data_IF_739009202235
#
_entry.id   IF_739009202235
#
_cell.length_a   1.000
_cell.length_b   1.000
_cell.length_c   1.000
_cell.angle_alpha   90.00
_cell.angle_beta   90.00
_cell.angle_gamma   90.00
#
_symmetry.space_group_name_H-M   'P 1'
#
loop_
_entity.id
_entity.type
_entity.pdbx_description
1 polymer ?
#
# COMPACT_ATOMS: atom_id res chain seq x y z
N UNK A 1 -2.64 26.48 -22.53
CA UNK A 1 -3.52 25.48 -22.36
C UNK A 1 -5.10 25.67 -22.01
N UNK A 2 -5.19 27.03 -21.57
CA UNK A 2 -6.92 27.60 -21.66
C UNK A 2 -7.36 28.26 -22.08
N UNK A 3 -6.22 28.18 -23.78
CA UNK A 3 -7.21 29.43 -24.66
C UNK A 3 -8.00 28.48 -25.73
N UNK A 4 -7.42 27.18 -25.68
CA UNK A 4 -7.70 25.88 -27.03
C UNK A 4 -8.94 25.21 -26.63
N UNK A 5 -10.02 24.86 -27.52
CA UNK A 5 -10.65 24.17 -27.67
C UNK A 5 -9.59 22.79 -27.67
N UNK A 6 -10.46 21.14 -27.42
CA UNK A 6 -8.89 20.36 -27.40
C UNK A 6 -10.41 19.38 -28.13
N UNK A 7 -9.93 18.17 -29.12
CA UNK A 7 -10.67 17.00 -29.95
C UNK A 7 -10.76 16.11 -28.37
N UNK A 8 -9.49 15.73 -27.83
CA UNK A 8 -9.57 14.67 -26.60
C UNK A 8 -8.16 14.80 -25.91
N UNK A 9 -9.21 15.00 -24.66
CA UNK A 9 -7.62 15.05 -23.40
C UNK A 9 -7.82 13.86 -22.49
N UNK A 10 -7.26 12.96 -22.65
CA UNK A 10 -6.52 11.74 -21.90
C UNK A 10 -5.80 11.68 -20.66
N UNK A 11 -6.68 12.00 -19.51
CA UNK A 11 -5.46 11.71 -18.36
C UNK A 11 -5.45 10.23 -17.95
N UNK A 12 -4.12 9.88 -17.88
CA UNK A 12 -3.50 9.13 -17.14
C UNK A 12 -3.68 9.24 -15.71
N UNK A 13 -3.36 7.70 -14.58
CA UNK A 13 -4.07 8.05 -12.99
C UNK A 13 -4.73 9.12 -12.65
N UNK A 14 -6.17 9.00 -13.29
CA UNK A 14 -7.30 9.97 -13.24
C UNK A 14 -7.60 9.68 -11.15
N UNK A 15 -6.93 8.90 -10.28
CA UNK A 15 -6.91 8.73 -8.95
C UNK A 15 -6.31 10.24 -8.58
N UNK A 16 -6.16 11.16 -9.34
CA UNK A 16 -5.18 12.38 -8.91
C UNK A 16 -6.21 13.37 -8.94
N UNK A 17 -7.34 13.11 -9.44
CA UNK A 17 -8.62 13.94 -9.62
C UNK A 17 -9.47 13.36 -8.65
N UNK A 18 -9.46 12.89 -7.52
CA UNK A 18 -10.36 12.63 -6.69
C UNK A 18 -10.07 13.65 -5.24
N UNK A 19 -9.47 14.90 -5.54
CA UNK A 19 -9.31 15.67 -4.35
C UNK A 19 -9.55 17.04 -5.22
N UNK A 20 -10.34 18.24 -4.58
CA UNK A 20 -10.71 19.71 -5.05
C UNK A 20 -9.12 20.41 -4.53
N UNK A 21 -8.07 19.92 -5.59
CA UNK A 21 -7.32 20.43 -5.52
C UNK A 21 -6.82 21.28 -6.86
N UNK A 22 -5.54 22.23 -5.97
CA UNK A 22 -4.95 23.23 -8.05
C UNK A 22 -5.22 22.16 -9.10
N UNK A 23 -4.84 21.12 -9.00
CA UNK A 23 -4.51 20.12 -10.00
C UNK A 23 -6.18 19.87 -10.65
N UNK A 24 -6.63 19.66 -9.65
CA UNK A 24 -8.35 19.20 -10.12
C UNK A 24 -8.96 20.78 -11.22
N UNK A 25 -8.87 21.33 -10.60
CA UNK A 25 -9.44 22.83 -11.41
C UNK A 25 -8.51 22.95 -12.36
N UNK A 26 -7.33 22.85 -12.52
CA UNK A 26 -6.45 22.84 -13.65
C UNK A 26 -7.08 21.89 -14.69
N UNK A 27 -6.91 20.93 -14.43
CA UNK A 27 -7.58 19.50 -15.48
C UNK A 27 -8.96 19.51 -15.76
N UNK A 28 -9.85 19.39 -14.71
CA UNK A 28 -11.41 19.70 -15.00
C UNK A 28 -11.42 20.78 -15.97
N UNK A 29 -10.91 21.97 -16.10
CA UNK A 29 -10.69 22.96 -17.18
C UNK A 29 -10.28 22.38 -18.62
N UNK A 30 -9.20 22.06 -18.78
CA UNK A 30 -9.05 21.21 -19.81
C UNK A 30 -9.97 19.94 -20.44
N UNK A 31 -10.44 19.00 -19.56
CA UNK A 31 -11.25 18.38 -19.69
C UNK A 31 -13.08 18.81 -20.24
N UNK A 32 -12.93 19.77 -19.55
CA UNK A 32 -14.51 20.47 -19.74
C UNK A 32 -14.20 20.96 -21.50
N UNK A 33 -13.18 21.43 -21.80
CA UNK A 33 -12.79 21.77 -23.00
C UNK A 33 -12.96 20.97 -24.25
N UNK A 34 -12.38 19.50 -24.13
CA UNK A 34 -12.44 18.33 -24.74
C UNK A 34 -13.91 18.31 -25.30
N UNK A 35 -13.61 17.80 -26.20
CA UNK A 35 -14.99 16.65 -27.30
C UNK A 35 -15.15 15.35 -26.91
N UNK A 36 -13.83 14.77 -26.46
CA UNK A 36 -14.04 13.91 -26.00
C UNK A 36 -13.04 13.76 -24.60
N UNK A 37 -13.29 14.01 -23.51
CA UNK A 37 -12.81 13.70 -22.18
C UNK A 37 -12.52 12.18 -21.66
N UNK A 38 -11.21 11.62 -21.66
CA UNK A 38 -11.01 10.28 -21.09
C UNK A 38 -10.41 9.92 -19.65
N UNK A 39 -10.82 9.42 -18.78
CA UNK A 39 -9.74 9.50 -17.52
C UNK A 39 -8.98 7.62 -18.00
N UNK A 40 -8.40 7.78 -17.08
CA UNK A 40 -7.70 5.65 -16.98
C UNK A 40 -7.24 6.42 -15.72
N UNK A 41 -7.72 4.59 -15.02
CA UNK A 41 -7.34 4.75 -13.88
C UNK A 41 -7.56 3.16 -13.52
N UNK A 42 -6.45 2.76 -12.68
CA UNK A 42 -7.00 1.01 -12.20
C UNK A 42 -7.58 1.05 -11.08
N UNK A 43 -7.75 1.85 -10.16
CA UNK A 43 -8.28 2.36 -8.85
C UNK A 43 -8.90 4.13 -8.94
N UNK A 44 -10.14 3.88 -8.87
CA UNK A 44 -11.10 4.77 -8.94
C UNK A 44 -11.40 5.49 -7.63
N UNK A 45 -11.21 5.24 -6.74
CA UNK A 45 -11.75 5.05 -5.45
C UNK A 45 -10.93 4.59 -4.58
N UNK A 46 -10.40 5.34 -3.31
CA UNK A 46 -9.10 5.14 -2.64
C UNK A 46 -10.19 5.14 -1.02
N UNK A 47 -10.38 5.81 -0.44
CA UNK A 47 -11.01 6.19 0.81
C UNK A 47 -12.59 6.52 0.70
N UNK A 48 -13.44 7.03 -0.36
CA UNK A 48 -14.41 7.55 -0.09
C UNK A 48 -14.90 7.88 -1.37
N UNK A 49 -16.39 7.54 -1.43
CA UNK A 49 -17.16 7.89 -2.56
C UNK A 49 -17.17 9.13 -3.23
N UNK A 50 -16.71 10.28 -2.15
CA UNK A 50 -16.62 11.00 -3.04
C UNK A 50 -15.51 11.13 -3.70
N UNK A 51 -14.28 10.98 -3.84
CA UNK A 51 -13.29 10.40 -5.24
C UNK A 51 -13.97 10.33 -6.22
N UNK A 52 -14.61 9.32 -6.13
CA UNK A 52 -15.96 9.41 -7.40
C UNK A 52 -16.32 10.33 -8.38
N UNK A 53 -17.30 10.69 -7.52
CA UNK A 53 -18.14 12.06 -7.78
C UNK A 53 -17.02 13.23 -7.69
N UNK A 54 -15.83 13.39 -7.56
CA UNK A 54 -15.16 14.14 -7.73
C UNK A 54 -14.35 13.81 -9.31
N UNK A 55 -14.22 12.85 -9.52
CA UNK A 55 -13.66 12.35 -10.97
C UNK A 55 -14.88 12.58 -12.00
N UNK A 56 -16.01 12.14 -11.64
CA UNK A 56 -17.20 12.61 -12.63
C UNK A 56 -17.50 13.77 -12.68
N UNK A 57 -17.44 14.76 -11.91
CA UNK A 57 -17.41 16.53 -11.98
C UNK A 57 -16.61 16.83 -13.22
N UNK A 58 -15.07 16.23 -12.70
CA UNK A 58 -13.62 16.55 -13.97
C UNK A 58 -14.52 16.01 -15.19
N UNK A 59 -15.07 14.56 -15.01
CA UNK A 59 -15.26 14.26 -16.65
C UNK A 59 -16.45 15.17 -17.24
N UNK A 60 -17.20 15.53 -16.78
CA UNK A 60 -18.51 16.29 -16.85
C UNK A 60 -19.68 15.07 -17.05
N UNK A 61 -19.68 14.46 -15.82
CA UNK A 61 -20.37 13.29 -16.25
C UNK A 61 -22.01 13.93 -15.53
N UNK A 62 -23.04 14.10 -16.17
CA UNK A 62 -24.49 15.00 -15.89
C UNK A 62 -24.78 14.91 -14.59
N UNK A 63 -24.70 13.97 -13.96
CA UNK A 63 -25.27 12.95 -12.65
C UNK A 63 -24.54 13.60 -11.29
N UNK A 64 -23.47 13.83 -11.98
CA UNK A 64 -22.42 14.07 -10.76
C UNK A 64 -22.11 15.69 -10.74
N UNK A 65 -22.95 16.63 -11.64
CA UNK A 65 -22.90 18.06 -11.30
C UNK A 65 -23.95 18.52 -10.55
N UNK A 66 -24.82 17.36 -10.01
CA UNK A 66 -25.98 18.46 -9.19
C UNK A 66 -25.59 18.50 -8.07
N UNK A 67 -25.35 19.78 -7.52
CA UNK A 67 -24.76 20.74 -6.69
C UNK A 67 -25.77 19.67 -5.42
N UNK A 68 -27.21 19.75 -5.32
CA UNK A 68 -27.87 19.08 -3.95
C UNK A 68 -27.17 17.89 -3.98
N UNK A 69 -27.39 16.77 -4.46
CA UNK A 69 -26.76 15.59 -4.14
C UNK A 69 -25.17 15.67 -3.85
N UNK A 70 -24.09 16.68 -4.09
CA UNK A 70 -23.05 16.78 -3.78
C UNK A 70 -22.62 17.15 -2.89
N UNK A 71 -23.92 17.76 -2.03
CA UNK A 71 -23.97 18.85 -0.77
C UNK A 71 -24.75 17.43 0.10
N UNK A 72 -25.39 16.98 -0.34
CA UNK A 72 -26.38 16.02 0.97
C UNK A 72 -24.80 14.84 1.13
N UNK A 73 -24.19 14.25 0.03
CA UNK A 73 -22.93 13.06 0.47
C UNK A 73 -22.03 13.58 0.96
N UNK A 74 -21.36 14.66 0.67
CA UNK A 74 -20.56 15.38 1.59
C UNK A 74 -20.94 15.46 3.03
N UNK A 75 -22.04 16.18 3.18
CA UNK A 75 -23.40 16.03 4.66
C UNK A 75 -22.78 14.58 5.47
N UNK A 76 -23.23 13.62 5.04
CA UNK A 76 -23.60 12.43 5.34
C UNK A 76 -22.43 11.69 5.91
N UNK A 77 -21.90 11.69 4.81
CA UNK A 77 -20.20 10.93 4.81
C UNK A 77 -19.33 12.00 6.10
N UNK A 78 -19.32 12.75 6.13
CA UNK A 78 -18.65 13.98 7.30
C UNK A 78 -19.69 13.78 8.30
N UNK A 79 -20.70 13.28 8.62
CA UNK A 79 -21.42 13.29 10.09
C UNK A 79 -20.48 12.09 10.33
N UNK A 80 -20.85 10.57 9.60
CA UNK A 80 -20.75 9.83 9.84
C UNK A 80 -19.28 8.92 10.04
N UNK A 81 -18.23 9.69 9.56
CA UNK A 81 -16.75 9.39 9.60
C UNK A 81 -16.95 10.36 10.71
N UNK A 82 -17.18 11.39 11.22
CA UNK A 82 -16.56 11.77 12.59
C UNK A 82 -17.23 11.12 13.03
N UNK A 83 -18.08 10.46 13.63
CA UNK A 83 -19.03 9.67 14.45
C UNK A 83 -18.10 8.12 14.60
N UNK A 84 -17.71 7.65 13.49
CA UNK A 84 -16.93 6.62 13.41
C UNK A 84 -15.19 6.72 14.26
N UNK A 85 -14.48 8.05 13.56
CA UNK A 85 -13.28 8.01 14.51
C UNK A 85 -13.38 8.33 16.08
N UNK A 86 -14.80 9.39 16.83
CA UNK A 86 -15.24 9.37 17.82
C UNK A 86 -15.04 8.29 18.72
N UNK A 87 -16.08 7.56 17.79
CA UNK A 87 -16.41 6.18 18.38
C UNK A 87 -14.35 5.18 18.67
N UNK A 88 -13.89 4.81 17.77
CA UNK A 88 -12.60 4.85 17.54
C UNK A 88 -11.66 5.33 18.51
N UNK A 89 -11.51 6.41 18.31
CA UNK A 89 -10.63 7.22 19.59
C UNK A 89 -11.07 6.75 21.22
N UNK A 90 -12.27 6.58 21.46
CA UNK A 90 -12.51 6.09 22.84
C UNK A 90 -12.46 4.44 22.71
N UNK A 91 -12.59 3.77 21.44
CA UNK A 91 -12.59 2.34 22.29
C UNK A 91 -10.89 1.77 21.85
N UNK A 92 -10.35 2.82 21.20
CA UNK A 92 -8.63 2.52 20.97
C UNK A 92 -7.82 2.88 22.46
N UNK A 93 -8.52 3.71 23.66
CA UNK A 93 -7.91 3.92 24.93
C UNK A 93 -8.21 3.05 25.73
N UNK A 94 -8.80 1.61 25.45
CA UNK A 94 -9.45 0.33 26.46
C UNK A 94 -8.17 -0.10 26.28
N UNK A 95 -7.85 -1.20 27.62
CA UNK A 95 -6.76 -1.96 27.69
C UNK A 95 -6.41 -2.88 27.17
N UNK A 96 -7.64 -3.51 26.69
CA UNK A 96 -8.19 -4.54 26.12
C UNK A 96 -8.65 -4.40 24.97
N UNK A 97 -7.63 -3.56 23.47
CA UNK A 97 -8.57 -3.08 22.74
C UNK A 97 -8.06 -3.85 21.83
N UNK A 98 -6.93 -3.83 21.65
CA UNK A 98 -6.06 -4.97 20.67
C UNK A 98 -6.19 -6.07 20.82
N UNK A 99 -6.51 -7.05 21.88
CA UNK A 99 -6.24 -8.22 22.00
C UNK A 99 -8.12 -9.06 21.76
N UNK A 100 -8.68 -7.87 21.95
CA UNK A 100 -10.05 -7.68 21.44
C UNK A 100 -10.02 -7.37 19.78
N UNK A 101 -9.37 -6.59 19.05
CA UNK A 101 -9.13 -6.71 17.97
C UNK A 101 -8.63 -7.78 17.41
N UNK A 102 -7.52 -8.35 18.04
CA UNK A 102 -7.30 -9.31 17.47
C UNK A 102 -7.37 -10.88 17.18
N UNK A 103 -8.78 -10.65 18.25
CA UNK A 103 -9.48 -11.85 18.73
C UNK A 103 -11.21 -11.42 17.96
N UNK A 104 -11.18 -10.91 16.89
CA UNK A 104 -12.42 -10.21 16.10
C UNK A 104 -13.66 -9.87 17.09
N UNK A 105 -13.43 -9.47 18.67
CA UNK A 105 -14.58 -8.94 19.78
C UNK A 105 -15.12 -8.09 19.48
N UNK A 106 -14.09 -7.17 19.10
CA UNK A 106 -14.27 -5.12 19.18
C UNK A 106 -15.13 -5.13 17.96
N UNK A 107 -16.83 -4.72 18.68
CA UNK A 107 -17.76 -4.13 17.55
C UNK A 107 -18.10 -2.82 17.86
N UNK A 108 -17.35 -2.25 16.38
CA UNK A 108 -17.05 -0.54 16.41
C UNK A 108 -19.02 -0.51 15.42
N UNK A 109 -20.25 0.18 15.74
CA UNK A 109 -21.40 0.45 15.54
C UNK A 109 -21.44 1.71 14.74
N UNK A 110 -20.71 2.51 15.18
CA UNK A 110 -20.70 3.63 14.01
C UNK A 110 -19.90 3.79 12.75
N UNK A 111 -18.44 2.96 13.01
CA UNK A 111 -17.44 2.50 11.80
C UNK A 111 -18.73 1.59 11.14
N UNK A 112 -19.56 0.38 11.25
CA UNK A 112 -20.38 -0.19 10.73
C UNK A 112 -22.01 0.80 9.89
N UNK A 113 -22.15 1.98 10.65
CA UNK A 113 -23.14 2.66 10.08
C UNK A 113 -22.06 3.72 8.80
N UNK A 114 -20.91 3.83 9.15
CA UNK A 114 -20.33 4.62 8.14
C UNK A 114 -19.63 3.26 6.76
N UNK A 115 -19.48 2.24 7.35
CA UNK A 115 -19.53 1.69 5.50
C UNK A 115 -21.06 1.60 4.96
N UNK A 116 -21.86 1.12 6.01
CA UNK A 116 -23.76 1.18 5.44
C UNK A 116 -23.83 2.56 4.25
N UNK A 117 -23.33 3.59 4.88
CA UNK A 117 -23.69 4.72 4.04
C UNK A 117 -22.52 4.94 3.02
N UNK A 118 -21.65 4.69 3.30
CA UNK A 118 -20.72 4.59 2.10
C UNK A 118 -21.30 3.49 0.75
N UNK A 119 -21.78 2.71 1.06
CA UNK A 119 -22.07 1.18 0.24
C UNK A 119 -23.12 1.94 -0.65
N UNK A 120 -24.36 2.74 0.43
CA UNK A 120 -25.26 2.97 -0.36
C UNK A 120 -25.31 4.50 -1.05
N UNK A 121 -24.28 5.14 -1.01
CA UNK A 121 -23.65 6.47 -2.04
C UNK A 121 -23.01 5.46 -3.44
N UNK A 122 -22.02 4.83 -2.75
CA UNK A 122 -21.36 4.01 -3.56
C UNK A 122 -22.54 2.73 -4.61
N UNK A 123 -23.54 2.56 -4.69
CA UNK A 123 -24.55 2.47 -5.34
C UNK A 123 -24.98 3.05 -6.50
N UNK A 124 -25.35 4.08 -5.64
CA UNK A 124 -25.94 5.79 -6.61
C UNK A 124 -24.99 6.23 -7.51
N UNK A 125 -24.00 6.28 -7.62
CA UNK A 125 -22.33 6.72 -8.27
C UNK A 125 -22.54 5.60 -9.20
N UNK A 126 -22.46 4.34 -8.80
CA UNK A 126 -22.65 3.52 -10.02
C UNK A 126 -23.82 3.63 -11.16
N UNK A 127 -24.98 3.81 -10.88
CA UNK A 127 -25.88 3.99 -11.43
C UNK A 127 -25.39 5.46 -12.22
N UNK A 128 -24.79 6.47 -12.22
CA UNK A 128 -24.26 7.80 -12.39
C UNK A 128 -23.58 7.41 -13.81
N UNK A 129 -22.35 6.39 -13.61
CA UNK A 129 -21.56 5.72 -14.67
C UNK A 129 -21.76 4.95 -15.06
N UNK A 130 -23.36 4.60 -15.11
CA UNK A 130 -23.67 3.39 -16.63
C UNK A 130 -23.72 3.99 -17.72
N UNK A 131 -22.98 3.50 -18.56
CA UNK A 131 -22.70 3.90 -19.66
C UNK A 131 -21.28 4.50 -20.29
N UNK A 132 -20.52 5.49 -19.12
CA UNK A 132 -19.64 6.05 -18.97
C UNK A 132 -18.27 5.19 -18.71
N UNK A 133 -18.39 3.99 -18.06
CA UNK A 133 -17.16 3.28 -17.94
C UNK A 133 -17.09 1.79 -18.68
N UNK A 134 -15.72 1.84 -19.25
CA UNK A 134 -15.92 0.69 -19.53
C UNK A 134 -14.65 -0.29 -18.30
N UNK A 135 -14.90 -1.21 -17.55
CA UNK A 135 -13.61 -2.14 -17.15
C UNK A 135 -13.62 -3.51 -17.23
N UNK A 136 -12.55 -4.29 -17.13
CA UNK A 136 -12.62 -5.74 -17.45
C UNK A 136 -11.13 -5.94 -16.48
N UNK A 137 -11.98 -7.31 -15.88
CA UNK A 137 -11.16 -8.23 -14.54
C UNK A 137 -10.51 -8.99 -15.75
N UNK A 138 -9.41 -9.65 -14.77
CA UNK A 138 -8.60 -10.70 -15.29
C UNK A 138 -9.28 -11.95 -15.81
N UNK A 139 -10.31 -12.20 -15.19
CA UNK A 139 -11.40 -13.36 -15.40
C UNK A 139 -12.19 -12.74 -16.72
N UNK A 140 -12.14 -11.75 -17.15
CA UNK A 140 -12.88 -11.25 -18.29
C UNK A 140 -12.57 -11.91 -19.12
N UNK A 141 -14.05 -12.15 -20.29
CA UNK A 141 -13.90 -13.39 -21.16
C UNK A 141 -13.30 -12.63 -22.76
N UNK A 142 -12.62 -13.21 -23.55
CA UNK A 142 -12.53 -12.60 -25.01
C UNK A 142 -13.65 -13.01 -25.63
N UNK A 143 -13.73 -12.40 -26.88
CA UNK A 143 -14.68 -13.06 -28.05
C UNK A 143 -14.99 -14.24 -28.18
N UNK A 144 -13.68 -15.12 -27.88
CA UNK A 144 -13.74 -16.77 -28.19
C UNK A 144 -14.75 -17.54 -26.86
N UNK A 145 -14.62 -16.71 -25.73
CA UNK A 145 -14.86 -17.11 -24.44
C UNK A 145 -13.91 -17.53 -23.42
N UNK A 146 -13.01 -16.91 -24.13
CA UNK A 146 -11.43 -17.61 -23.11
C UNK A 146 -10.91 -16.24 -22.44
N UNK A 147 -10.46 -16.49 -20.89
CA UNK A 147 -9.84 -15.64 -20.50
C UNK A 147 -8.96 -14.64 -20.93
N UNK A 148 -9.12 -13.16 -20.82
CA UNK A 148 -8.22 -12.36 -21.50
C UNK A 148 -6.38 -12.79 -20.92
N UNK A 149 -6.75 -12.59 -19.98
CA UNK A 149 -5.01 -12.87 -19.37
C UNK A 149 -4.23 -14.42 -19.33
N UNK A 150 -5.04 -15.11 -19.02
CA UNK A 150 -4.84 -16.27 -18.67
C UNK A 150 -4.00 -16.89 -17.48
N UNK A 151 -3.37 -15.76 -16.63
CA UNK A 151 -2.56 -15.70 -16.23
C UNK A 151 -3.23 -16.29 -14.81
N UNK A 152 -2.73 -17.78 -13.53
CA UNK A 152 -2.63 -18.57 -12.83
C UNK A 152 -2.58 -17.00 -11.56
N UNK A 153 -3.53 -17.40 -10.64
CA UNK A 153 -3.71 -16.44 -9.60
C UNK A 153 -2.71 -16.40 -8.84
N UNK A 154 -1.96 -15.36 -8.12
CA UNK A 154 -0.94 -15.05 -7.54
C UNK A 154 -1.79 -15.41 -6.19
N UNK A 155 -0.56 -15.93 -5.62
CA UNK A 155 -0.79 -16.38 -3.18
C UNK A 155 -0.27 -15.18 -3.17
N UNK A 156 -0.83 -14.60 -2.26
CA UNK A 156 -0.42 -13.86 -1.11
C UNK A 156 -0.83 -14.51 0.50
N UNK A 157 0.39 -14.35 1.03
CA UNK A 157 0.53 -14.65 2.45
C UNK A 157 1.17 -13.64 3.47
N UNK A 158 0.08 -13.36 4.16
CA UNK A 158 0.57 -12.88 5.69
C UNK A 158 1.41 -13.52 6.52
N UNK A 159 2.64 -13.11 6.77
CA UNK A 159 3.55 -13.71 7.64
C UNK A 159 3.52 -12.77 9.02
N UNK A 160 2.56 -13.64 10.02
CA UNK A 160 2.65 -12.95 10.92
C UNK A 160 3.59 -13.34 12.43
N UNK A 161 4.47 -12.33 12.18
CA UNK A 161 5.92 -12.83 13.02
C UNK A 161 5.76 -12.30 14.75
N UNK A 162 6.19 -12.71 15.34
CA UNK A 162 6.18 -12.59 16.71
C UNK A 162 7.73 -11.37 17.23
N UNK A 163 7.44 -10.53 17.39
CA UNK A 163 8.69 -9.28 18.21
C UNK A 163 9.23 -10.10 18.59
N UNK A 164 10.76 -9.97 18.71
CA UNK A 164 11.41 -10.30 19.74
C UNK A 164 11.56 -9.02 21.22
N UNK A 165 12.15 -9.91 22.41
CA UNK A 165 12.16 -8.91 23.53
C UNK A 165 12.89 -7.41 23.53
N UNK A 166 13.49 -7.42 22.82
CA UNK A 166 14.72 -6.03 22.04
C UNK A 166 13.41 -5.22 21.28
N UNK A 167 12.69 -5.55 20.18
CA UNK A 167 11.81 -5.02 19.54
C UNK A 167 10.65 -4.83 20.45
N UNK A 168 9.82 -5.59 21.25
CA UNK A 168 9.02 -5.31 21.68
C UNK A 168 9.41 -4.31 23.00
N UNK A 169 10.58 -3.97 23.78
CA UNK A 169 10.77 -2.90 24.60
C UNK A 169 10.75 -1.66 23.88
N UNK A 170 11.69 -1.70 22.56
CA UNK A 170 11.65 -0.60 21.84
C UNK A 170 9.87 0.24 21.58
N UNK A 171 9.24 -0.93 20.62
CA UNK A 171 7.62 -0.67 20.41
C UNK A 171 6.90 -0.64 21.58
N UNK A 172 7.02 -0.58 23.22
CA UNK A 172 6.17 -0.39 23.92
C UNK A 172 7.17 0.98 24.31
N UNK A 173 8.55 1.15 24.33
CA UNK A 173 9.03 2.81 24.42
C UNK A 173 7.91 3.80 23.42
N UNK A 174 7.84 3.34 22.36
CA UNK A 174 7.75 4.26 21.13
C UNK A 174 6.06 4.58 21.20
N UNK A 175 5.63 3.26 22.05
CA UNK A 175 3.66 3.57 22.20
C UNK A 175 3.70 4.68 23.60
N UNK A 176 4.03 4.43 24.37
CA UNK A 176 3.99 5.33 25.11
C UNK A 176 4.13 7.03 24.95
N UNK A 177 5.11 7.14 24.04
CA UNK A 177 5.71 8.16 24.02
C UNK A 177 4.74 8.97 23.27
N UNK A 178 4.07 8.19 22.04
CA UNK A 178 3.04 8.61 21.07
C UNK A 178 1.92 8.71 22.15
N UNK A 179 1.27 7.99 23.43
CA UNK A 179 0.74 8.31 24.13
C UNK A 179 0.51 9.14 25.18
N UNK A 180 1.85 9.68 25.56
CA UNK A 180 1.84 10.98 26.02
C UNK A 180 1.77 12.20 25.31
N UNK A 181 2.07 12.66 24.07
CA UNK A 181 2.16 13.33 23.07
C UNK A 181 0.76 13.84 22.64
N UNK A 182 -0.06 12.55 22.32
CA UNK A 182 -1.26 12.35 21.89
C UNK A 182 -2.32 12.63 22.86
N UNK A 183 -2.08 12.50 24.67
CA UNK A 183 -2.72 12.70 25.65
C UNK A 183 -2.64 13.74 26.45
N UNK A 184 -1.87 14.60 26.49
CA UNK A 184 -1.59 15.97 26.76
C UNK A 184 -2.22 17.11 26.54
N UNK A 185 -3.71 16.98 26.76
CA UNK A 185 -4.51 18.19 26.52
C UNK A 185 -5.28 18.63 25.62
N UNK A 186 -6.20 19.69 25.04
CA UNK A 186 -7.00 19.87 23.78
C UNK A 186 -6.57 20.61 23.06
N UNK A 187 -7.27 20.24 21.53
CA UNK A 187 -6.35 20.91 20.24
C UNK A 187 -6.46 22.35 20.73
N UNK A 188 -5.40 23.16 20.63
CA UNK A 188 -5.12 24.72 21.22
C UNK A 188 -4.01 25.05 21.79
N UNK A 189 -3.07 24.06 22.51
CA UNK A 189 -2.18 24.72 23.72
C UNK A 189 -1.37 23.79 23.95
N UNK A 190 -0.27 23.11 22.84
CA UNK A 190 0.80 22.42 22.55
C UNK A 190 2.16 23.16 21.97
N UNK A 191 1.13 24.33 21.83
CA UNK A 191 2.66 25.17 20.82
C UNK A 191 3.53 25.53 21.78
N UNK A 192 4.33 25.57 22.85
CA UNK A 192 5.40 26.03 23.69
C UNK A 192 5.87 25.61 24.74
N UNK A 193 6.24 24.34 24.32
CA UNK A 193 7.20 23.19 24.92
C UNK A 193 8.10 23.35 24.42
N UNK A 194 8.27 22.86 23.16
CA UNK A 194 8.91 22.38 22.43
C UNK A 194 9.98 24.03 21.59
N UNK A 195 9.23 24.76 21.90
CA UNK A 195 9.87 26.28 21.42
C UNK A 195 11.69 27.20 22.03
N UNK A 196 12.07 26.07 23.06
CA UNK A 196 13.43 26.19 23.34
C UNK A 196 14.20 25.74 22.67
N UNK A 197 14.56 24.85 21.87
CA UNK A 197 15.42 24.59 21.16
C UNK A 197 15.32 24.58 19.72
N UNK A 198 14.72 24.87 19.07
CA UNK A 198 14.49 25.54 18.06
C UNK A 198 13.55 27.55 17.57
N UNK A 199 14.84 28.04 17.19
CA UNK A 199 14.85 29.35 17.22
C UNK A 199 13.08 30.14 16.14
N UNK A 200 13.23 31.12 16.51
CA UNK A 200 12.02 31.88 16.09
C UNK A 200 11.40 32.00 14.98
N UNK A 201 11.47 31.54 14.35
CA UNK A 201 10.86 31.16 13.00
C UNK A 201 9.74 30.02 12.92
N UNK A 202 8.90 29.98 13.08
CA UNK A 202 7.86 28.74 12.88
C UNK A 202 6.34 29.35 13.72
N UNK A 203 6.00 30.51 13.53
CA UNK A 203 4.19 30.46 13.79
C UNK A 203 3.85 30.16 12.39
N UNK A 204 3.26 28.81 12.63
CA UNK A 204 2.75 27.87 11.59
C UNK A 204 1.73 26.68 12.60
N UNK A 205 0.78 26.98 12.65
CA UNK A 205 -0.66 25.43 13.06
C UNK A 205 -0.21 23.95 12.63
N UNK A 206 0.61 23.82 12.23
CA UNK A 206 1.71 22.54 11.90
C UNK A 206 2.82 21.89 12.65
N UNK A 207 2.91 22.54 13.57
CA UNK A 207 4.08 21.78 14.67
C UNK A 207 3.51 20.39 15.03
N UNK A 208 2.35 20.50 15.77
CA UNK A 208 2.12 19.08 16.58
C UNK A 208 1.81 18.24 15.16
N UNK A 209 1.36 18.18 14.00
CA UNK A 209 1.19 17.45 12.85
C UNK A 209 2.71 17.20 12.03
N UNK A 210 3.53 17.77 12.36
CA UNK A 210 4.96 17.68 11.75
C UNK A 210 5.44 16.45 12.75
N UNK A 211 5.53 16.62 14.46
CA UNK A 211 5.65 16.00 15.36
C UNK A 211 5.34 14.93 15.73
N UNK A 212 4.37 14.75 15.18
CA UNK A 212 2.89 13.11 15.80
C UNK A 212 3.27 12.37 13.92
N UNK A 213 3.65 13.00 12.67
CA UNK A 213 4.16 12.56 11.53
C UNK A 213 5.68 12.38 11.77
N UNK A 214 6.64 12.87 12.49
CA UNK A 214 7.96 11.92 13.02
C UNK A 214 7.69 10.84 13.72
N UNK A 215 6.89 11.24 15.53
CA UNK A 215 7.06 10.11 15.86
C UNK A 215 6.38 8.78 15.40
N UNK A 216 4.99 8.69 14.32
CA UNK A 216 4.79 8.02 13.95
C UNK A 216 5.83 6.87 12.55
N UNK A 217 6.19 7.78 11.96
CA UNK A 217 7.36 7.63 10.64
C UNK A 217 8.56 6.57 11.80
N UNK A 218 8.92 7.09 12.53
CA UNK A 218 10.32 6.24 13.43
C UNK A 218 9.61 5.03 14.47
N UNK A 219 8.40 5.06 14.68
CA UNK A 219 7.73 4.02 15.23
C UNK A 219 7.36 2.63 14.41
N UNK A 220 6.85 3.38 13.00
CA UNK A 220 6.96 2.18 11.72
C UNK A 220 8.57 1.46 11.54
N UNK A 221 9.53 2.58 11.71
CA UNK A 221 10.85 2.29 11.56
C UNK A 221 11.42 1.50 12.59
N UNK A 222 10.94 1.51 14.24
CA UNK A 222 11.34 0.63 15.07
C UNK A 222 10.43 -0.60 14.33
N UNK A 223 9.74 -0.61 13.79
CA UNK A 223 9.21 -2.47 13.15
C UNK A 223 10.17 -3.14 12.47
N UNK A 224 11.28 -2.71 11.34
CA UNK A 224 12.13 -3.08 11.07
C UNK A 224 13.23 -3.61 11.75
N UNK A 225 13.60 -2.48 12.83
CA UNK A 225 14.98 -2.59 13.82
C UNK A 225 14.95 -1.71 14.97
N UNK A 226 14.47 -2.48 16.08
CA UNK A 226 14.89 -1.55 16.89
C UNK A 226 15.65 -0.43 17.19
N UNK A 227 17.51 -0.71 16.91
CA UNK A 227 18.22 0.36 16.53
C UNK A 227 18.10 1.15 16.20
N UNK A 228 17.07 1.49 14.63
CA UNK A 228 16.47 2.53 13.91
C UNK A 228 15.48 3.42 15.23
N UNK A 229 15.56 3.48 16.08
CA UNK A 229 14.66 4.38 16.49
C UNK A 229 16.12 4.97 17.27
N UNK A 230 16.95 4.62 17.87
CA UNK A 230 18.55 5.80 18.58
C UNK A 230 18.91 6.04 17.19
N UNK A 231 18.96 5.23 16.30
CA UNK A 231 20.09 5.83 15.47
C UNK A 231 19.55 5.66 13.79
N UNK A 232 19.06 6.85 13.08
CA UNK A 232 18.57 6.79 11.64
C UNK A 232 19.29 5.92 10.63
N UNK A 233 20.56 6.24 10.90
CA UNK A 233 21.59 5.31 9.51
C UNK A 233 22.27 4.29 10.13
N UNK A 234 21.67 3.17 11.55
CA UNK A 234 22.43 2.18 11.80
C UNK A 234 22.07 1.55 10.69
N UNK A 235 23.23 0.53 10.44
CA UNK A 235 23.06 -0.59 10.04
C UNK A 235 24.46 -1.70 10.43
N UNK A 236 24.43 -3.29 10.56
CA UNK A 236 25.47 -4.16 10.82
C UNK A 236 26.84 -3.74 10.30
N UNK A 237 27.47 -3.97 11.33
CA UNK A 237 29.14 -3.84 10.17
C UNK A 237 29.31 -5.39 10.18
N UNK A 238 29.32 -6.73 10.61
CA UNK A 238 29.63 -8.09 10.90
C UNK A 238 28.17 -9.14 11.27
N UNK A 239 28.01 -10.12 11.13
CA UNK A 239 27.37 -10.78 11.07
C UNK A 239 26.86 -11.25 12.55
N UNK A 240 27.89 -10.74 13.58
CA UNK A 240 28.12 -10.83 14.75
C UNK A 240 26.89 -9.69 15.46
N UNK A 241 27.42 -8.54 14.90
CA UNK A 241 26.60 -7.04 15.00
C UNK A 241 25.14 -7.55 14.92
N UNK A 242 24.60 -8.16 13.43
CA UNK A 242 23.62 -8.16 13.56
C UNK A 242 22.83 -9.30 14.17
N UNK A 243 23.34 -10.35 14.65
CA UNK A 243 23.29 -11.45 15.58
C UNK A 243 22.61 -10.78 16.83
N UNK A 244 23.56 -9.55 17.58
CA UNK A 244 23.26 -9.28 18.94
C UNK A 244 22.10 -8.03 18.51
N UNK A 245 21.23 -7.73 17.41
CA UNK A 245 20.64 -6.69 17.39
C UNK A 245 19.88 -7.49 16.05
N UNK A 246 19.39 -8.51 16.46
CA UNK A 246 18.51 -9.62 15.30
C UNK A 246 17.35 -8.89 15.33
N UNK A 247 16.18 -8.58 13.92
CA UNK A 247 14.93 -8.47 13.69
C UNK A 247 14.09 -9.34 13.35
N UNK A 248 13.37 -9.93 13.82
CA UNK A 248 12.05 -10.80 13.22
C UNK A 248 11.52 -10.94 11.66
N UNK A 249 11.64 -9.46 11.30
CA UNK A 249 11.19 -9.05 10.06
C UNK A 249 12.49 -9.38 8.99
N UNK A 250 13.80 -9.14 9.69
CA UNK A 250 14.93 -8.96 8.62
C UNK A 250 15.23 -10.32 8.76
N UNK A 251 15.26 -11.18 9.78
CA UNK A 251 15.50 -12.41 9.33
C UNK A 251 14.61 -13.36 8.71
N UNK A 252 13.27 -12.99 8.72
CA UNK A 252 12.33 -13.48 7.88
C UNK A 252 12.52 -13.36 6.42
N UNK A 253 12.64 -12.32 6.20
CA UNK A 253 13.04 -11.76 4.79
C UNK A 253 14.19 -12.32 4.28
N UNK A 254 15.24 -12.76 4.77
CA UNK A 254 16.55 -13.41 4.67
C UNK A 254 16.06 -15.28 4.55
N UNK A 255 15.54 -15.49 5.13
CA UNK A 255 14.80 -16.86 5.19
C UNK A 255 14.44 -17.08 3.89
N UNK A 256 13.36 -16.34 3.22
CA UNK A 256 12.21 -16.31 2.31
C UNK A 256 13.29 -16.07 0.80
N UNK A 257 13.84 -15.40 1.21
CA UNK A 257 15.52 -14.45 -0.41
C UNK A 257 15.66 -16.17 -0.11
N UNK A 258 16.54 -16.77 0.89
CA UNK A 258 17.66 -17.57 0.43
C UNK A 258 16.62 -19.58 0.21
N UNK A 259 15.42 -19.06 0.56
CA UNK A 259 14.65 -20.44 -0.17
C UNK A 259 14.76 -20.55 -1.21
N UNK A 260 14.19 -19.15 -1.59
CA UNK A 260 13.60 -18.91 -3.58
C UNK A 260 14.65 -18.42 -4.13
N UNK A 261 15.92 -18.32 -3.90
CA UNK A 261 17.09 -17.70 -4.81
C UNK A 261 18.03 -18.65 -4.80
N UNK A 262 17.61 -19.75 -3.68
CA UNK A 262 18.57 -20.82 -3.74
C UNK A 262 18.41 -22.24 -5.01
N UNK A 263 17.00 -22.38 -5.08
CA UNK A 263 16.57 -22.92 -6.19
C UNK A 263 15.21 -22.14 -6.40
N UNK A 264 15.43 -22.48 -8.25
CA UNK A 264 14.33 -22.04 -8.40
C UNK A 264 12.60 -22.81 -8.60
N UNK A 265 11.80 -22.25 -8.76
CA UNK A 265 10.47 -22.70 -9.01
C UNK A 265 10.24 -23.82 -7.81
N UNK A 266 10.43 -23.40 -6.45
CA UNK A 266 10.37 -23.54 -4.94
C UNK A 266 8.74 -23.12 -4.78
N UNK A 267 7.83 -24.68 -3.91
CA UNK A 267 7.01 -23.94 -3.31
C UNK A 267 7.43 -22.85 -2.50
N UNK A 268 5.81 -22.35 -1.78
CA UNK A 268 5.90 -20.77 -1.51
C UNK A 268 5.96 -21.27 -0.41
N UNK A 269 6.28 -20.52 0.75
CA UNK A 269 7.13 -21.15 2.15
C UNK A 269 5.77 -20.06 3.42
N UNK A 270 4.95 -20.80 4.07
CA UNK A 270 4.15 -20.80 4.96
C UNK A 270 5.10 -20.86 6.75
N UNK A 271 4.21 -20.57 7.72
CA UNK A 271 4.29 -20.22 8.67
C UNK A 271 3.90 -21.80 9.48
N UNK A 272 4.06 -22.57 10.10
CA UNK A 272 3.88 -23.78 11.00
C UNK A 272 3.52 -22.71 12.18
N UNK A 273 2.82 -24.25 12.91
CA UNK A 273 2.45 -23.69 14.44
C UNK A 273 3.40 -23.27 15.77
N UNK A 274 4.75 -23.55 15.22
CA UNK A 274 5.82 -22.97 15.98
C UNK A 274 6.17 -22.19 15.83
N UNK A 275 5.56 -21.32 14.69
CA UNK A 275 6.40 -19.79 13.55
C UNK A 275 7.75 -20.42 13.46
N UNK A 276 7.87 -21.30 12.66
CA UNK A 276 8.86 -21.17 11.46
C UNK A 276 8.56 -21.33 9.94
N UNK A 277 9.23 -20.93 9.15
CA UNK A 277 8.96 -20.67 7.78
C UNK A 277 9.63 -21.69 7.48
N UNK A 278 8.07 -22.53 6.92
CA UNK A 278 8.07 -23.65 6.54
C UNK A 278 7.59 -24.38 4.91
N UNK A 279 8.10 -24.54 3.89
CA UNK A 279 7.66 -24.57 2.59
C UNK A 279 5.98 -25.35 2.79
N UNK A 280 5.48 -25.03 1.67
CA UNK A 280 3.72 -25.37 1.74
C UNK A 280 3.98 -26.56 0.84
N UNK A 281 4.69 -27.79 1.02
CA UNK A 281 4.05 -29.08 0.19
C UNK A 281 2.69 -29.11 -0.60
N UNK A 282 1.66 -28.74 -0.26
CA UNK A 282 0.34 -28.74 -0.70
C UNK A 282 0.16 -27.71 -1.37
N UNK A 283 0.78 -26.83 -2.10
CA UNK A 283 0.40 -25.85 -3.33
C UNK A 283 1.03 -26.56 -4.29
N UNK A 284 -0.03 -26.51 -5.20
CA UNK A 284 0.38 -26.97 -5.92
C UNK A 284 1.29 -26.37 -7.42
N UNK A 285 2.18 -26.36 -7.19
CA UNK A 285 3.54 -26.02 -8.24
C UNK A 285 3.33 -26.47 -9.64
N UNK A 286 3.18 -25.45 -10.63
CA UNK A 286 2.82 -25.52 -12.26
C UNK A 286 3.99 -25.46 -12.67
N UNK A 287 3.71 -26.52 -13.91
CA UNK A 287 4.99 -26.95 -14.44
C UNK A 287 5.72 -25.63 -15.19
N UNK A 288 7.20 -25.83 -15.08
CA UNK A 288 7.67 -24.73 -15.12
C UNK A 288 7.93 -24.03 -16.59
N UNK A 289 7.45 -22.93 -16.84
CA UNK A 289 7.39 -22.70 -18.30
C UNK A 289 8.81 -23.13 -19.36
N UNK A 290 9.04 -23.69 -20.37
CA UNK A 290 10.81 -24.07 -20.72
C UNK A 290 10.87 -22.48 -21.27
N UNK A 291 10.79 -21.22 -21.00
CA UNK A 291 10.96 -19.95 -21.28
C UNK A 291 11.19 -19.03 -20.11
N UNK A 292 10.78 -19.76 -18.97
CA UNK A 292 11.09 -19.27 -17.64
C UNK A 292 12.69 -19.33 -16.94
N UNK A 293 12.71 -17.69 -16.80
CA UNK A 293 14.14 -17.54 -16.38
C UNK A 293 14.27 -17.95 -14.75
N UNK A 294 15.50 -17.32 -14.30
CA UNK A 294 15.21 -17.88 -13.18
C UNK A 294 14.86 -16.73 -11.62
N UNK A 295 14.29 -17.06 -10.65
CA UNK A 295 13.45 -16.61 -9.63
C UNK A 295 14.27 -15.40 -9.18
N UNK A 296 13.23 -14.33 -9.47
CA UNK A 296 13.91 -12.91 -9.01
C UNK A 296 12.61 -12.19 -8.12
N UNK A 297 13.27 -11.92 -6.44
CA UNK A 297 12.70 -11.04 -5.61
C UNK A 297 12.79 -9.62 -5.92
N UNK A 298 11.39 -9.29 -5.24
CA UNK A 298 11.42 -7.74 -5.24
C UNK A 298 10.63 -7.69 -4.54
N UNK A 299 11.78 -6.65 -2.94
CA UNK A 299 11.86 -6.27 -1.43
C UNK A 299 11.14 -4.55 -1.59
N UNK A 300 10.13 -4.65 -1.26
CA UNK A 300 9.30 -3.30 -1.21
C UNK A 300 9.58 -2.84 0.58
N UNK A 301 9.91 -1.79 0.63
CA UNK A 301 10.30 -1.60 1.61
C UNK A 301 9.85 0.45 1.68
N UNK A 302 8.84 1.13 2.06
CA UNK A 302 8.31 2.13 2.58
C UNK A 302 9.21 3.29 2.78
N UNK A 303 10.52 2.76 3.25
CA UNK A 303 11.35 3.91 3.40
C UNK A 303 12.44 3.65 3.11
N UNK A 304 13.04 4.56 2.10
CA UNK A 304 14.66 4.28 1.54
C UNK A 304 15.40 4.69 2.47
N UNK A 305 15.14 5.51 3.33
CA UNK A 305 16.68 5.43 4.59
C UNK A 305 16.71 3.87 4.91
N UNK A 306 16.22 3.18 5.19
CA UNK A 306 16.39 1.83 5.79
C UNK A 306 16.82 1.00 4.57
N UNK A 307 16.97 1.45 3.24
CA UNK A 307 17.48 0.25 2.30
C UNK A 307 18.83 -0.40 2.78
N UNK A 308 19.82 1.05 2.72
CA UNK A 308 21.20 0.71 3.18
C UNK A 308 21.05 -0.59 4.35
N UNK A 309 20.08 -0.09 5.52
CA UNK A 309 20.52 -1.35 6.56
C UNK A 309 20.12 -2.44 5.77
N UNK A 310 19.01 -2.55 4.96
CA UNK A 310 18.25 -3.83 4.67
C UNK A 310 19.71 -4.90 3.89
N UNK A 311 19.84 -4.09 2.67
CA UNK A 311 21.20 -4.35 1.38
C UNK A 311 22.22 -4.86 2.44
N UNK A 312 22.72 -4.02 4.00
CA UNK A 312 23.75 -4.65 4.51
C UNK A 312 23.52 -5.71 4.81
N UNK A 313 22.36 -6.31 5.55
CA UNK A 313 21.75 -7.55 6.06
C UNK A 313 22.57 -8.19 5.26
N UNK A 314 21.02 -7.96 4.05
CA UNK A 314 21.51 -9.38 2.88
C UNK A 314 22.59 -9.94 1.98
N UNK A 315 23.86 -8.69 2.38
CA UNK A 315 25.01 -8.57 1.95
C UNK A 315 25.32 -10.04 2.89
N UNK A 316 25.42 -9.36 4.46
CA UNK A 316 26.09 -10.49 5.35
C UNK A 316 25.63 -12.06 5.36
N UNK A 317 24.12 -11.96 4.69
CA UNK A 317 23.65 -13.05 4.20
C UNK A 317 23.97 -14.02 2.70
N UNK A 318 25.33 -13.41 2.08
CA UNK A 318 25.82 -13.45 0.79
C UNK A 318 24.44 -13.22 -0.35
N UNK A 319 23.22 -12.67 0.33
CA UNK A 319 22.19 -11.95 -1.36
C UNK A 319 23.15 -10.67 -1.74
N UNK A 320 23.46 -10.38 -3.19
CA UNK A 320 23.62 -9.40 -3.65
C UNK A 320 22.32 -8.66 -3.98
N UNK A 321 22.16 -7.57 -4.12
CA UNK A 321 20.79 -6.79 -4.07
C UNK A 321 21.70 -5.30 -4.95
N UNK A 322 20.06 -5.05 -5.95
CA UNK A 322 19.90 -3.90 -6.72
C UNK A 322 19.35 -3.01 -5.60
N UNK A 323 19.37 -1.61 -5.92
CA UNK A 323 18.44 -0.42 -5.20
C UNK A 323 17.82 0.41 -6.18
N UNK A 324 16.83 0.83 -5.80
CA UNK A 324 16.24 1.33 -6.51
C UNK A 324 15.00 2.11 -5.81
N UNK A 325 15.79 3.45 -5.79
CA UNK A 325 15.17 4.96 -4.57
C UNK A 325 14.76 6.20 -5.89
N UNK A 326 13.94 6.42 -4.92
CA UNK A 326 13.38 8.00 -5.73
C UNK A 326 14.06 9.32 -5.72
N UNK A 327 15.63 9.59 -5.28
CA UNK A 327 16.51 10.22 -5.50
C UNK A 327 17.72 10.28 -6.38
N UNK A 328 17.33 8.87 -7.17
CA UNK A 328 18.11 8.75 -8.44
C UNK A 328 17.18 9.55 -9.47
N UNK A 329 18.03 10.11 -10.51
CA UNK A 329 17.52 10.58 -11.55
C UNK A 329 16.91 9.37 -12.90
N UNK A 330 16.23 9.61 -13.81
CA UNK A 330 15.04 8.96 -14.20
C UNK A 330 16.20 7.32 -15.23
N UNK A 331 17.60 8.32 -15.86
CA UNK A 331 18.34 7.33 -16.63
C UNK A 331 19.13 6.31 -15.70
N UNK A 332 19.66 6.64 -14.39
CA UNK A 332 20.13 5.57 -13.62
C UNK A 332 19.04 4.46 -13.23
N UNK A 333 17.80 5.46 -13.28
CA UNK A 333 16.34 4.25 -12.35
C UNK A 333 16.56 3.13 -13.46
N UNK A 334 16.15 3.30 -14.67
CA UNK A 334 15.98 2.41 -15.83
C UNK A 334 17.33 1.88 -16.01
N UNK A 335 18.53 2.12 -16.05
CA UNK A 335 19.68 1.44 -16.25
C UNK A 335 19.62 0.19 -14.89
N UNK A 336 19.12 0.04 -14.08
CA UNK A 336 19.18 -0.51 -12.56
C UNK A 336 17.61 -1.55 -13.16
N UNK A 337 17.23 -1.28 -13.11
CA UNK A 337 15.83 -1.96 -13.50
C UNK A 337 16.55 -3.23 -14.99
N UNK A 338 16.77 -2.42 -16.04
CA UNK A 338 17.43 -3.54 -16.72
C UNK A 338 18.13 -4.40 -16.38
N UNK A 339 19.41 -4.07 -15.65
CA UNK A 339 20.21 -4.77 -14.69
C UNK A 339 19.38 -5.89 -13.85
N UNK A 340 18.34 -5.42 -13.34
CA UNK A 340 17.50 -6.51 -12.41
C UNK A 340 16.99 -7.59 -13.62
N UNK A 341 16.09 -7.19 -14.37
CA UNK A 341 15.71 -8.04 -15.59
C UNK A 341 16.63 -8.60 -16.44
N UNK A 342 18.02 -8.54 -16.46
CA UNK A 342 18.48 -9.48 -17.30
C UNK A 342 19.36 -10.16 -16.11
N UNK A 343 19.13 -10.64 -15.01
CA UNK A 343 20.24 -10.86 -13.96
C UNK A 343 20.12 -12.64 -14.00
N UNK A 344 20.76 -12.88 -14.03
CA UNK A 344 20.99 -14.35 -14.20
C UNK A 344 21.07 -15.01 -12.70
N UNK A 345 22.11 -16.26 -12.74
CA UNK A 345 22.24 -16.51 -11.38
C UNK A 345 23.18 -16.17 -10.43
N UNK A 346 24.16 -15.97 -11.34
CA UNK A 346 25.06 -15.33 -10.60
C UNK A 346 25.59 -13.48 -10.77
N UNK A 347 24.19 -13.41 -10.97
CA UNK A 347 24.18 -11.68 -10.67
C UNK A 347 23.28 -11.19 -9.65
N UNK A 348 23.07 -10.43 -9.53
CA UNK A 348 21.68 -9.86 -8.29
C UNK A 348 20.48 -9.75 -8.65
N UNK A 349 19.77 -11.05 -8.19
CA UNK A 349 18.54 -11.21 -8.30
C UNK A 349 17.35 -10.92 -7.95
N UNK A 350 17.88 -10.19 -6.18
CA UNK A 350 17.11 -9.28 -5.86
C UNK A 350 16.91 -7.79 -5.78
N UNK A 351 15.76 -7.20 -6.04
CA UNK A 351 15.45 -5.53 -6.44
C UNK A 351 14.92 -4.90 -4.48
N UNK A 352 15.79 -4.01 -4.42
CA UNK A 352 15.13 -3.33 -3.10
C UNK A 352 14.42 -2.40 -3.21
N UNK A 353 13.30 -2.06 -3.35
CA UNK A 353 12.38 -0.43 -3.89
C UNK A 353 11.70 -0.04 -2.90
N UNK A 354 11.43 1.47 -2.80
CA UNK A 354 10.12 2.06 -2.21
C UNK A 354 9.23 2.63 -3.10
N UNK A 355 8.02 3.55 -2.60
CA UNK A 355 6.82 3.66 -3.22
C UNK A 355 7.11 4.28 -4.46
N UNK A 356 8.46 5.04 -5.28
CA UNK A 356 8.90 6.06 -6.56
C UNK A 356 8.78 4.59 -7.50
N UNK A 357 8.88 3.08 -6.70
CA UNK A 357 9.08 2.53 -7.93
C UNK A 357 7.75 1.90 -8.47
N UNK A 358 6.71 2.34 -7.74
CA UNK A 358 5.06 1.81 -7.90
C UNK A 358 4.43 2.50 -9.23
N UNK A 359 5.25 3.59 -9.93
CA UNK A 359 4.17 4.14 -10.79
C UNK A 359 5.29 3.88 -12.38
N UNK A 360 4.65 3.43 -13.32
CA UNK A 360 5.08 3.48 -14.74
C UNK A 360 6.31 2.41 -14.92
N UNK A 361 6.12 1.35 -14.23
CA UNK A 361 7.01 0.29 -14.22
C UNK A 361 6.53 -0.94 -14.25
N UNK A 362 7.11 -1.87 -15.21
CA UNK A 362 6.73 -3.57 -15.59
C UNK A 362 7.98 -4.18 -15.00
N UNK A 363 7.57 -4.84 -13.90
CA UNK A 363 8.74 -5.89 -13.52
C UNK A 363 7.94 -7.42 -13.66
N UNK A 364 7.67 -7.64 -14.48
CA UNK A 364 6.81 -9.17 -15.16
C UNK A 364 8.43 -10.65 -14.93
N UNK A 365 9.23 -9.43 -15.07
CA UNK A 365 10.58 -10.74 -15.12
C UNK A 365 10.75 -10.93 -13.34
N UNK A 366 10.08 -10.65 -12.31
CA UNK A 366 10.10 -11.02 -10.84
C UNK A 366 8.71 -11.99 -11.09
N UNK A 367 8.88 -13.19 -9.83
CA UNK A 367 8.00 -13.59 -9.73
C UNK A 367 7.47 -13.64 -7.99
N UNK A 368 8.32 -13.15 -7.00
CA UNK A 368 8.65 -12.96 -5.86
C UNK A 368 8.95 -11.56 -5.50
N UNK A 369 7.35 -11.46 -4.55
CA UNK A 369 7.22 -9.74 -3.61
C UNK A 369 7.24 -10.18 -2.15
N UNK A 370 7.60 -9.19 -1.59
CA UNK A 370 8.16 -9.59 0.12
C UNK A 370 8.24 -8.03 0.16
N UNK A 371 6.96 -7.54 0.94
CA UNK A 371 6.33 -6.56 1.88
C UNK A 371 7.08 -6.34 2.98
N UNK A 372 8.03 -5.88 3.42
CA UNK A 372 8.51 -5.40 5.06
C UNK A 372 7.83 -4.52 5.49
N UNK A 373 7.29 -3.68 4.30
CA UNK A 373 6.27 -2.63 5.48
C UNK A 373 4.95 -2.39 4.96
N UNK A 374 3.94 -2.45 5.62
CA UNK A 374 2.41 -2.04 5.38
C UNK A 374 2.23 -0.98 4.50
N UNK A 375 1.67 -0.98 3.28
CA UNK A 375 1.24 -0.04 2.85
C UNK A 375 -0.34 0.45 3.52
N UNK A 376 -0.26 2.07 2.71
CA UNK A 376 -1.89 2.42 3.47
C UNK A 376 -2.37 2.38 3.00
N UNK A 377 -3.06 1.75 1.90
CA UNK A 377 -3.99 0.90 1.31
C UNK A 377 -3.74 -0.16 0.11
N UNK A 378 -5.27 -1.18 0.11
CA UNK A 378 -4.93 -2.25 -0.61
C UNK A 378 -4.65 -1.82 -2.12
N UNK A 379 -5.07 -0.48 -2.37
CA UNK A 379 -5.33 0.09 -3.82
C UNK A 379 -3.54 0.30 -4.04
N UNK A 380 -2.92 0.72 -3.48
CA UNK A 380 -1.48 0.91 -3.58
C UNK A 380 -0.63 -0.53 -3.72
N UNK A 381 -0.89 -1.56 -2.27
CA UNK A 381 -0.76 -3.17 -2.84
C UNK A 381 -0.81 -3.35 -4.36
N UNK A 382 -2.35 -3.86 -4.39
CA UNK A 382 -2.66 -4.06 -5.69
C UNK A 382 -1.97 -3.59 -6.74
N UNK A 383 -1.72 -2.56 -6.82
CA UNK A 383 -0.55 -1.61 -7.77
C UNK A 383 0.17 -2.43 -7.91
N UNK A 384 1.33 -2.22 -6.76
CA UNK A 384 2.70 -2.91 -6.71
C UNK A 384 2.69 -4.16 -7.22
N UNK A 385 1.53 -4.98 -6.37
CA UNK A 385 1.40 -6.59 -7.27
C UNK A 385 1.16 -6.58 -8.74
N UNK A 386 0.38 -6.10 -8.96
CA UNK A 386 0.02 -5.53 -10.73
C UNK A 386 1.48 -5.49 -11.40
N UNK A 387 2.49 -4.92 -11.28
CA UNK A 387 3.93 -4.52 -12.00
C UNK A 387 4.59 -6.17 -11.63
N UNK A 388 4.32 -7.05 -10.81
CA UNK A 388 4.62 -8.28 -11.16
C UNK A 388 3.87 -9.61 -11.89
N UNK A 389 2.30 -9.57 -11.04
CA UNK A 389 1.46 -10.21 -11.96
C UNK A 389 0.92 -9.56 -13.04
N UNK A 390 1.55 -9.95 -14.19
CA UNK A 390 1.23 -8.61 -15.69
C UNK A 390 2.10 -9.74 -16.81
N UNK A 391 1.09 -9.86 -17.85
CA UNK A 391 1.44 -10.33 -18.75
C UNK A 391 2.64 -9.51 -19.49
N UNK A 392 3.97 -10.46 -19.88
CA UNK A 392 3.91 -11.86 -19.95
C UNK A 392 4.60 -12.36 -18.46
N UNK A 393 4.19 -12.76 -17.68
CA UNK A 393 4.54 -13.37 -16.52
C UNK A 393 4.82 -14.86 -17.11
N UNK A 394 5.90 -15.80 -16.92
CA UNK A 394 6.16 -16.99 -17.01
C UNK A 394 5.81 -18.15 -15.87
N UNK A 395 5.58 -17.65 -14.55
CA UNK A 395 5.61 -18.31 -13.42
C UNK A 395 4.45 -18.06 -12.40
N UNK A 396 4.54 -18.51 -11.53
CA UNK A 396 3.33 -18.16 -10.76
C UNK A 396 4.20 -17.10 -9.73
N UNK A 397 3.29 -16.22 -9.26
CA UNK A 397 3.39 -14.82 -8.28
C UNK A 397 3.18 -15.11 -6.92
N UNK A 398 4.69 -14.70 -6.06
CA UNK A 398 4.48 -15.01 -5.04
C UNK A 398 4.40 -13.84 -3.72
N UNK A 399 3.37 -13.42 -3.12
CA UNK A 399 3.35 -11.84 -2.35
C UNK A 399 3.56 -12.47 -0.62
N UNK A 400 4.79 -12.12 0.05
CA UNK A 400 4.57 -12.47 0.94
C UNK A 400 4.83 -10.77 1.76
N UNK A 401 3.67 -10.57 2.81
CA UNK A 401 3.59 -9.45 3.43
C UNK A 401 4.07 -9.73 5.06
N UNK A 402 5.31 -8.96 5.84
CA UNK A 402 5.84 -9.20 6.32
C UNK A 402 5.34 -8.37 7.82
N UNK A 403 4.64 -8.77 8.70
CA UNK A 403 3.96 -8.39 9.53
C UNK A 403 3.99 -8.49 11.30
N UNK A 404 4.40 -7.39 12.13
CA UNK A 404 4.44 -8.13 13.52
C UNK A 404 3.27 -7.70 14.60
N UNK A 405 3.70 -9.01 15.11
CA UNK A 405 2.25 -9.03 16.19
C UNK A 405 2.64 -7.88 16.79
N UNK A 406 1.77 -6.67 16.76
CA UNK A 406 2.13 -5.36 17.32
C UNK A 406 0.92 -4.66 17.06
N UNK A 407 0.18 -4.21 17.83
CA UNK A 407 -1.00 -3.36 17.74
C UNK A 407 -1.16 -2.39 16.44
N UNK A 408 0.03 -1.74 16.64
CA UNK A 408 0.26 -0.60 15.49
C UNK A 408 -0.06 -1.14 13.95
N UNK A 409 1.03 -2.20 13.92
CA UNK A 409 1.35 -2.90 12.71
C UNK A 409 0.10 -3.49 11.92
N UNK A 410 -0.69 -4.07 12.88
CA UNK A 410 -2.25 -4.70 12.88
C UNK A 410 -3.05 -3.84 12.74
N UNK A 411 -3.29 -2.63 13.33
CA UNK A 411 -4.53 -1.85 13.07
C UNK A 411 -4.16 -1.32 11.67
N UNK A 412 -3.07 -0.71 10.98
CA UNK A 412 -2.84 -0.71 9.79
C UNK A 412 -2.93 -1.27 8.76
N UNK A 413 -2.87 -2.91 8.47
CA UNK A 413 -3.41 -3.85 8.03
C UNK A 413 -4.91 -3.82 8.04
N UNK A 414 -5.64 -3.83 9.15
CA UNK A 414 -7.33 -3.43 8.98
C UNK A 414 -7.58 -2.44 8.67
N UNK A 415 -7.20 -1.35 8.66
CA UNK A 415 -7.17 0.19 8.05
C UNK A 415 -7.38 -0.11 6.48
N UNK A 416 -6.52 -0.94 6.00
CA UNK A 416 -6.37 -1.42 4.82
C UNK A 416 -6.88 -1.96 4.15
N UNK A 417 -7.52 -3.10 4.62
CA UNK A 417 -8.52 -3.86 4.24
C UNK A 417 -9.66 -3.31 4.30
N UNK A 418 -10.38 -2.54 5.13
CA UNK A 418 -11.57 -1.94 5.15
C UNK A 418 -11.52 -1.15 4.01
N UNK A 419 -10.47 -0.51 3.50
CA UNK A 419 -10.92 -0.06 2.13
C UNK A 419 -10.98 -0.64 1.01
N UNK A 420 -10.49 -2.00 0.93
CA UNK A 420 -10.73 -2.78 -0.23
C UNK A 420 -11.92 -3.20 -0.10
N UNK A 421 -12.51 -3.78 0.74
CA UNK A 421 -14.21 -3.76 0.70
C UNK A 421 -14.81 -2.67 0.05
N UNK A 422 -15.12 -1.59 0.39
CA UNK A 422 -15.13 -0.38 -0.21
C UNK A 422 -15.17 -0.07 -1.75
N UNK A 423 -13.73 -0.44 -2.14
CA UNK A 423 -13.77 -0.70 -3.49
C UNK A 423 -14.46 -1.93 -4.20
N UNK A 424 -14.53 -3.41 -3.40
CA UNK A 424 -14.78 -4.08 -4.00
C UNK A 424 -16.77 -3.79 -4.31
N UNK A 425 -17.27 -3.32 -3.01
CA UNK A 425 -18.49 -2.93 -3.46
C UNK A 425 -19.00 -2.06 -4.68
N UNK A 426 -18.05 -1.18 -4.88
CA UNK A 426 -17.99 -0.76 -6.34
C UNK A 426 -17.98 -0.85 -7.40
N UNK A 427 -16.85 -2.01 -7.30
CA UNK A 427 -16.61 -2.80 -8.41
C UNK A 427 -17.20 -4.44 -8.85
N UNK A 428 -17.85 -4.99 -7.77
CA UNK A 428 -18.87 -6.01 -8.11
C UNK A 428 -19.78 -5.92 -9.10
N UNK A 429 -19.79 -5.91 -10.42
CA UNK A 429 -20.36 -6.04 -10.96
C UNK A 429 -22.23 -6.87 -10.76
N UNK A 430 -23.15 -6.03 -10.76
CA UNK A 430 -24.09 -6.94 -10.83
C UNK A 430 -24.68 -7.74 -12.43
N UNK A 431 -25.38 -8.91 -12.43
CA UNK A 431 -25.15 -9.56 -14.00
C UNK A 431 -25.61 -8.79 -15.27
N UNK A 432 -26.71 -7.21 -14.97
CA UNK A 432 -26.71 -6.13 -15.76
C UNK A 432 -25.38 -5.75 -16.72
N UNK A 433 -24.16 -5.37 -15.85
CA UNK A 433 -23.28 -4.96 -15.80
C UNK A 433 -22.28 -5.98 -17.19
N UNK A 434 -22.61 -6.71 -17.19
CA UNK A 434 -21.66 -7.87 -17.98
C UNK A 434 -21.94 -8.37 -19.42
N UNK A 435 -23.57 -7.83 -19.75
CA UNK A 435 -24.51 -7.41 -20.79
C UNK A 435 -24.32 -6.23 -21.79
N UNK A 436 -23.67 -5.47 -21.13
CA UNK A 436 -23.20 -4.40 -22.35
C UNK A 436 -21.37 -5.06 -23.23
N UNK A 437 -21.50 -5.81 -24.23
CA UNK A 437 -20.73 -6.03 -25.07
C UNK A 437 -21.71 -5.97 -26.33
#
# INVERSE_FOLDING_TARGET
IYGYTYGIVAVDEAAKLRNLSKMWNAMSEALHRAHCPIAMTATPMHNSPLDLLNIGMALGVPECDDNAYATDIRREIGRTSRRATLEFNKASKEKDFVDNLVSGQVDLPAKKEQLHAMAKHIKTLRTFFQGYIIRRTLDALDFEGKPISGLAPFLSRTILLTPLEAEKKALAGSAAEISLVMGSGPPGTLGCALLTTLGPCARTSNITDLATQHFYMDHRRTHLNHKLREQDDWKPEDMEDYLANKSAKLDALVRILQWHLGEDNRPPLKLDDSENLVPDAEYPMPTPSPNAGPDRAVVYAAFPMNHAMIRQVLSLHGIESIEVNGRKGGSLREERFDMFKRSNRDQPRTLVMSNVGMMGLNLSEANILICLDQLWSYQEYLQLVGRLWRFPQPKPVFVYSLCLKDPTDMTLTVMSFTKAELLSAFTEASEDTRKCT
#
